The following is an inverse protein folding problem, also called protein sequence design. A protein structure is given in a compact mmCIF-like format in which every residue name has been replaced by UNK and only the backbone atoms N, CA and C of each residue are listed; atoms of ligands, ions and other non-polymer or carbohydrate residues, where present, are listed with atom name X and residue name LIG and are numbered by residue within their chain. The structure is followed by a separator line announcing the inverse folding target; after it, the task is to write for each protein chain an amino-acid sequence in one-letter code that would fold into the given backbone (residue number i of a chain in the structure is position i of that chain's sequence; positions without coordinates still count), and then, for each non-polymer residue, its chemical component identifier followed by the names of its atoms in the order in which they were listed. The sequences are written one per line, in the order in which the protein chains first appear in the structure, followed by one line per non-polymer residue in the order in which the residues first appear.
data_IF_705863761799
#
_entry.id   IF_705863761799
#
_cell.length_a   1.000
_cell.length_b   1.000
_cell.length_c   1.000
_cell.angle_alpha   90.00
_cell.angle_beta   90.00
_cell.angle_gamma   90.00
#
_symmetry.space_group_name_H-M   'P 1'
#
loop_
_entity.id
_entity.type
_entity.pdbx_description
1 polymer ?
#
# COMPACT_ATOMS: atom_id res chain seq x y z
N UNK A 1 -24.19 -15.13 30.48
CA UNK A 1 -23.11 -13.92 30.89
C UNK A 1 -22.13 -14.12 29.28
N UNK A 2 -22.35 -12.57 28.75
CA UNK A 2 -22.15 -12.64 26.88
C UNK A 2 -21.14 -13.12 26.40
N UNK A 3 -21.97 -13.96 25.54
CA UNK A 3 -20.99 -14.49 24.14
C UNK A 3 -21.13 -13.45 23.01
N UNK A 4 -21.20 -12.04 23.20
CA UNK A 4 -21.25 -11.23 22.24
C UNK A 4 -20.77 -11.67 20.40
N UNK A 5 -20.90 -11.94 19.57
CA UNK A 5 -20.90 -12.62 18.93
C UNK A 5 -20.61 -11.29 18.09
N UNK A 6 -20.01 -10.69 17.74
CA UNK A 6 -19.54 -9.34 17.35
C UNK A 6 -19.17 -10.05 15.32
N UNK A 7 -19.96 -9.96 14.67
CA UNK A 7 -19.90 -10.51 13.15
C UNK A 7 -19.01 -8.91 12.42
N UNK A 8 -17.56 -9.20 12.86
CA UNK A 8 -16.92 -9.03 12.27
C UNK A 8 -16.87 -9.05 11.01
N UNK A 9 -17.44 -8.10 10.52
CA UNK A 9 -16.94 -8.70 8.42
C UNK A 9 -15.47 -8.81 8.44
N UNK A 10 -15.43 -10.42 8.14
CA UNK A 10 -14.06 -10.57 7.95
C UNK A 10 -13.39 -10.03 6.31
N UNK A 11 -13.18 -8.73 6.56
CA UNK A 11 -11.74 -8.40 5.87
C UNK A 11 -10.62 -9.39 6.05
N UNK A 12 -10.74 -9.47 4.76
CA UNK A 12 -9.44 -10.91 4.42
C UNK A 12 -8.01 -10.26 4.58
N UNK A 13 -7.80 -10.03 5.69
CA UNK A 13 -6.41 -9.71 5.81
C UNK A 13 -5.02 -10.83 5.89
N UNK A 14 -4.03 -10.48 5.13
CA UNK A 14 -3.20 -11.31 4.63
C UNK A 14 -2.89 -12.30 6.12
N UNK A 15 -2.66 -13.51 5.80
CA UNK A 15 -2.35 -14.30 7.38
C UNK A 15 -0.53 -14.25 6.95
N UNK A 16 0.28 -14.29 8.35
CA UNK A 16 1.49 -14.18 8.60
C UNK A 16 2.46 -14.95 7.72
N UNK A 17 2.05 -15.84 7.21
CA UNK A 17 2.74 -16.84 5.88
C UNK A 17 2.44 -16.05 5.28
N UNK A 18 1.30 -15.65 4.42
CA UNK A 18 1.27 -15.28 3.18
C UNK A 18 2.09 -13.85 3.61
N UNK A 19 2.18 -12.90 4.26
CA UNK A 19 3.17 -11.59 4.39
C UNK A 19 4.46 -12.46 4.23
N UNK A 20 4.87 -13.22 4.96
CA UNK A 20 6.15 -13.53 4.52
C UNK A 20 6.53 -14.29 3.07
N UNK A 21 5.96 -15.03 2.84
CA UNK A 21 5.75 -15.28 1.41
C UNK A 21 6.07 -14.45 0.36
N UNK A 22 5.14 -12.75 0.20
CA UNK A 22 5.26 -12.09 -0.27
C UNK A 22 6.41 -11.10 -0.06
N UNK A 23 6.61 -10.89 1.25
CA UNK A 23 8.10 -10.56 1.01
C UNK A 23 9.03 -11.21 0.53
N UNK A 24 9.11 -12.78 1.15
CA UNK A 24 10.79 -13.23 0.31
C UNK A 24 10.56 -12.89 -1.16
N UNK A 25 8.96 -12.91 -1.64
CA UNK A 25 8.74 -12.78 -3.86
C UNK A 25 9.77 -11.65 -3.67
N UNK A 26 9.11 -10.39 -3.02
CA UNK A 26 9.30 -9.28 -3.07
C UNK A 26 11.12 -8.66 -3.20
N UNK A 27 11.50 -9.63 -1.83
CA UNK A 27 13.21 -9.29 -1.98
C UNK A 27 13.65 -10.76 -3.01
N UNK A 28 13.33 -11.55 -3.00
CA UNK A 28 13.67 -12.12 -4.74
C UNK A 28 13.70 -11.41 -6.20
N UNK A 29 12.71 -10.74 -6.19
CA UNK A 29 12.85 -9.86 -6.84
C UNK A 29 13.52 -8.83 -7.20
N UNK A 30 13.96 -8.05 -6.42
CA UNK A 30 15.83 -7.17 -5.75
C UNK A 30 16.47 -8.07 -6.93
N UNK A 31 16.77 -8.81 -6.29
CA UNK A 31 17.56 -9.70 -7.36
C UNK A 31 17.93 -10.28 -8.39
N UNK A 32 16.75 -10.84 -9.15
CA UNK A 32 15.86 -11.10 -9.95
C UNK A 32 14.77 -9.99 -10.82
N UNK A 33 14.58 -9.71 -11.33
CA UNK A 33 13.70 -8.35 -11.20
C UNK A 33 12.83 -8.98 -12.49
N UNK A 34 11.42 -9.74 -12.30
CA UNK A 34 10.76 -10.54 -13.24
C UNK A 34 9.46 -9.61 -12.89
N UNK A 35 9.76 -8.84 -13.73
CA UNK A 35 8.43 -7.67 -14.04
C UNK A 35 8.62 -6.48 -12.75
N UNK A 36 7.72 -5.61 -13.57
CA UNK A 36 7.10 -3.97 -13.34
C UNK A 36 6.68 -4.16 -10.97
N UNK A 37 6.09 -5.23 -11.08
CA UNK A 37 5.51 -5.67 -9.80
C UNK A 37 6.22 -4.86 -8.73
N UNK A 38 7.37 -5.24 -8.28
CA UNK A 38 8.28 -4.37 -7.25
C UNK A 38 8.06 -3.16 -7.62
N UNK A 39 8.58 -2.89 -8.60
CA UNK A 39 9.12 -1.25 -9.11
C UNK A 39 7.73 -0.10 -8.86
N UNK A 40 6.44 -0.81 -9.06
CA UNK A 40 5.51 -0.17 -9.09
C UNK A 40 4.86 -0.10 -7.49
N UNK A 41 5.08 -1.09 -6.79
CA UNK A 41 4.67 -1.08 -5.25
C UNK A 41 5.56 -0.28 -4.57
N UNK A 42 7.01 -0.16 -5.08
CA UNK A 42 7.94 1.25 -4.41
C UNK A 42 7.22 1.88 -4.66
N UNK A 43 7.45 2.40 -6.02
CA UNK A 43 6.90 3.74 -6.27
C UNK A 43 5.86 4.13 -5.51
N UNK A 44 4.71 3.26 -5.33
CA UNK A 44 3.56 3.57 -4.75
C UNK A 44 3.38 4.05 -3.43
N UNK A 45 4.67 3.36 -2.19
CA UNK A 45 5.14 3.79 -1.53
C UNK A 45 5.89 5.00 -1.54
N UNK A 46 6.48 4.81 -2.26
CA UNK A 46 7.53 6.43 -2.40
C UNK A 46 6.42 7.53 -2.32
N UNK A 47 5.90 7.82 -3.29
CA UNK A 47 4.36 8.44 -4.09
C UNK A 47 4.06 8.98 -2.19
N UNK A 48 3.39 8.33 -1.47
CA UNK A 48 3.11 8.50 -0.33
C UNK A 48 4.16 9.40 0.66
N UNK A 49 5.31 8.15 0.37
CA UNK A 49 6.59 8.75 1.36
C UNK A 49 6.27 10.75 1.30
N UNK A 50 6.32 11.00 -0.21
CA UNK A 50 6.57 12.31 -0.39
C UNK A 50 5.80 12.87 -0.22
N UNK A 51 4.06 12.33 -0.49
CA UNK A 51 3.07 13.35 0.25
C UNK A 51 2.98 13.57 1.36
N UNK A 52 3.70 12.41 2.71
CA UNK A 52 4.02 12.58 3.65
C UNK A 52 4.60 13.89 4.27
N UNK A 53 5.90 13.72 3.39
CA UNK A 53 7.07 15.15 3.67
C UNK A 53 6.62 16.17 3.03
N UNK A 54 6.06 16.60 2.05
CA UNK A 54 5.74 17.72 1.31
C UNK A 54 4.58 18.43 2.42
N UNK A 55 4.04 17.81 3.36
CA UNK A 55 2.46 18.13 4.21
C UNK A 55 3.44 18.33 5.75
N UNK A 56 4.58 17.98 6.04
CA UNK A 56 5.54 17.73 7.17
C UNK A 56 4.59 17.07 8.40
N UNK A 57 3.60 15.92 7.65
CA UNK A 57 3.51 15.50 8.79
C UNK A 57 3.45 13.98 8.43
N UNK A 58 2.91 13.31 9.04
CA UNK A 58 3.07 11.69 9.04
C UNK A 58 2.08 11.17 8.11
N UNK A 59 1.19 11.91 7.71
CA UNK A 59 0.11 12.02 6.75
C UNK A 59 -0.07 12.54 5.47
N UNK A 60 -0.21 11.40 4.65
CA UNK A 60 -0.71 11.59 3.08
C UNK A 60 -1.83 11.26 2.57
N UNK A 61 -2.10 12.64 2.51
CA UNK A 61 -2.88 12.96 1.24
C UNK A 61 -3.33 12.28 -0.20
N UNK A 62 -3.58 10.83 -0.23
CA UNK A 62 -3.42 10.11 -1.32
C UNK A 62 -4.53 10.55 -2.65
N UNK A 63 -3.80 11.90 -3.87
CA UNK A 63 -4.14 11.76 -4.95
C UNK A 63 -4.47 10.35 -5.94
N UNK A 64 -5.67 9.81 -6.00
CA UNK A 64 -5.16 8.51 -6.84
C UNK A 64 -4.81 8.38 -8.83
N UNK A 65 -5.17 9.76 -8.92
CA UNK A 65 -4.82 10.30 -10.69
C UNK A 65 -3.62 10.76 -10.59
N UNK A 66 -2.93 11.19 -9.33
CA UNK A 66 -1.35 11.97 -9.10
C UNK A 66 -0.76 10.31 -9.00
N UNK A 67 -1.23 10.03 -8.47
CA UNK A 67 -0.52 8.25 -7.82
C UNK A 67 -0.67 7.52 -9.55
N UNK A 68 -1.19 6.75 -9.84
CA UNK A 68 -0.84 6.24 -11.02
C UNK A 68 -0.18 7.50 -11.94
N UNK A 69 -0.31 8.10 -12.02
CA UNK A 69 0.61 9.56 -12.92
C UNK A 69 2.36 8.92 -12.38
N UNK A 70 2.60 9.12 -11.22
CA UNK A 70 3.39 8.96 -10.86
C UNK A 70 4.10 7.27 -10.33
N UNK A 71 3.24 6.13 -10.58
CA UNK A 71 3.41 5.17 -10.36
C UNK A 71 4.24 4.62 -11.72
N UNK A 72 3.04 5.34 -12.88
CA UNK A 72 3.49 4.28 -14.47
C UNK A 72 4.27 6.29 -15.44
N UNK A 73 4.63 6.80 -14.68
CA UNK A 73 5.88 7.18 -15.35
C UNK A 73 4.85 8.68 -16.40
N UNK A 74 3.27 8.71 -16.31
CA UNK A 74 2.53 9.21 -17.45
C UNK A 74 2.25 8.44 -18.21
N UNK A 75 2.47 7.33 -18.67
CA UNK A 75 2.14 6.03 -19.59
C UNK A 75 1.27 5.52 -18.75
N UNK A 76 -0.45 5.98 -18.39
CA UNK A 76 -1.06 4.40 -17.23
C UNK A 76 -2.04 3.42 -18.17
N UNK A 77 -1.70 2.46 -17.94
CA UNK A 77 -2.30 0.97 -18.30
C UNK A 77 -4.18 1.70 -18.09
N UNK A 78 -4.69 1.51 -19.18
CA UNK A 78 -6.48 1.28 -18.55
C UNK A 78 -6.63 0.60 -17.41
N UNK A 79 -5.98 -0.50 -16.61
CA UNK A 79 -6.05 -1.23 -15.47
C UNK A 79 -5.23 0.10 -14.55
N UNK A 80 -4.25 0.32 -14.66
CA UNK A 80 -3.71 1.59 -13.89
C UNK A 80 -4.00 1.81 -12.31
N UNK A 81 -5.69 2.13 -13.01
CA UNK A 81 -6.54 2.76 -11.76
C UNK A 81 -6.73 1.98 -10.60
N UNK A 82 -6.70 0.03 -10.85
CA UNK A 82 -7.14 -1.26 -9.90
C UNK A 82 -5.66 -1.80 -9.40
N UNK A 83 -4.72 -1.42 -10.43
CA UNK A 83 -3.16 -2.03 -10.05
C UNK A 83 -3.35 -1.24 -9.15
N UNK A 84 -2.92 0.05 -8.75
CA UNK A 84 -2.43 0.87 -7.69
C UNK A 84 -3.55 0.70 -7.04
N UNK A 85 -4.70 0.79 -6.99
CA UNK A 85 -5.79 0.24 -5.38
C UNK A 85 -5.12 -0.64 -4.58
N UNK A 86 -5.05 -1.95 -5.81
CA UNK A 86 -4.04 -3.27 -5.26
C UNK A 86 -3.31 -3.07 -4.40
N UNK A 87 -2.02 -2.03 -4.70
CA UNK A 87 -0.68 -2.29 -4.32
C UNK A 87 -0.98 -1.50 -3.14
N UNK A 88 -1.60 -0.26 -3.21
CA UNK A 88 -2.07 -0.14 -1.60
C UNK A 88 -2.82 -0.72 -0.56
N UNK A 89 -3.58 -1.68 -1.06
CA UNK A 89 -4.19 -3.04 -0.59
C UNK A 89 -2.79 -3.96 -0.16
N UNK A 90 -2.17 -3.88 -0.86
CA UNK A 90 -1.45 -5.11 -0.43
C UNK A 90 0.25 -4.47 0.53
N UNK A 91 0.30 -2.70 0.30
CA UNK A 91 1.31 -2.66 1.31
C UNK A 91 0.72 -2.49 2.67
N UNK A 92 -0.88 -1.99 2.62
CA UNK A 92 -1.43 -2.02 4.26
C UNK A 92 -1.35 -3.57 4.96
N UNK A 93 -1.83 -4.76 3.55
CA UNK A 93 -1.79 -5.64 4.21
C UNK A 93 -0.16 -6.31 4.51
N UNK A 94 0.90 -5.82 4.10
CA UNK A 94 2.33 -6.57 4.52
C UNK A 94 2.66 -5.43 6.16
N UNK A 95 1.56 -4.33 6.34
CA UNK A 95 1.88 -3.51 7.56
C UNK A 95 3.05 -2.77 6.95
N UNK A 96 2.85 -1.93 6.44
CA UNK A 96 3.78 -0.84 5.64
C UNK A 96 3.36 0.55 6.01
N UNK A 97 2.19 0.45 5.54
CA UNK A 97 0.79 1.88 5.48
C UNK A 97 -0.14 1.41 6.73
N UNK A 98 -1.01 2.17 6.98
CA UNK A 98 -1.97 2.29 7.55
C UNK A 98 -3.47 3.26 7.29
N UNK A 99 -4.62 3.07 7.28
CA UNK A 99 -5.44 4.22 6.27
C UNK A 99 -6.43 4.03 7.63
N UNK A 100 -6.50 5.36 7.97
CA UNK A 100 -7.30 5.99 9.05
C UNK A 100 -8.07 6.64 8.73
N UNK A 101 -9.24 7.12 8.73
CA UNK A 101 -10.28 8.26 8.96
C UNK A 101 -10.33 9.14 9.93
N UNK A 102 -9.88 10.08 9.41
CA UNK A 102 -9.75 11.48 10.79
C UNK A 102 -10.32 12.82 10.48
N UNK A 103 -10.93 13.39 10.88
CA UNK A 103 -11.88 14.39 10.82
C UNK A 103 -13.18 14.53 9.03
N UNK A 104 -12.85 12.96 9.26
CA UNK A 104 -14.00 12.83 7.95
C UNK A 104 -13.45 12.88 6.93
N UNK A 105 -12.20 12.58 6.81
CA UNK A 105 -11.08 12.36 5.46
C UNK A 105 -9.97 10.93 5.72
N UNK A 106 -9.80 10.34 4.61
CA UNK A 106 -9.05 9.18 4.60
C UNK A 106 -7.77 9.61 4.57
N UNK A 107 -6.98 9.49 5.70
CA UNK A 107 -5.59 9.65 5.52
C UNK A 107 -4.71 8.09 5.29
N UNK A 108 -3.34 8.32 4.86
CA UNK A 108 -2.71 6.95 4.46
C UNK A 108 -1.34 7.58 5.85
N UNK A 109 -1.16 6.70 6.56
CA UNK A 109 0.09 6.67 7.83
C UNK A 109 1.07 6.03 7.48
N UNK A 110 2.33 6.21 6.95
CA UNK A 110 3.51 5.52 7.29
C UNK A 110 4.17 4.77 8.86
N UNK A 111 4.04 3.24 8.68
CA UNK A 111 4.21 2.63 10.21
C UNK A 111 5.57 2.12 10.08
N UNK A 112 6.16 1.61 8.83
CA UNK A 112 7.46 1.14 8.81
C UNK A 112 7.82 1.53 7.48
N UNK A 113 9.39 1.49 7.24
CA UNK A 113 10.05 1.78 5.78
C UNK A 113 10.43 0.44 5.29
N UNK A 114 10.29 0.73 4.06
CA UNK A 114 10.16 -0.67 3.03
C UNK A 114 11.85 -1.14 3.10
N UNK A 115 11.81 -2.72 3.50
CA UNK A 115 12.59 -3.66 3.74
C UNK A 115 13.09 -4.26 2.63
N UNK A 116 12.79 -4.24 1.79
CA UNK A 116 12.71 -5.51 0.60
C UNK A 116 13.12 -5.08 -0.94
#
# INVERSE_FOLDING_TARGET
MYNCIIWKMVRKEMTEEQVKQELDYLRAQKENPTGNYRKYLVRSYEYILNKSKENNTELAKTNLREMIDYVYEGSPDHMGNELVVNYQKDLKNLGYIKKLKENGEWRVYIIKELDF
#
